data_IF_430586731951
#
_entry.id   IF_430586731951
#
_cell.length_a   1.000
_cell.length_b   1.000
_cell.length_c   1.000
_cell.angle_alpha   90.00
_cell.angle_beta   90.00
_cell.angle_gamma   90.00
#
_symmetry.space_group_name_H-M   'P 1'
#
loop_
_entity.id
_entity.type
_entity.pdbx_description
1 polymer ?
#
# COMPACT_ATOMS: atom_id res chain seq x y z
N UNK A 1 -16.91 -12.90 -57.10
CA UNK A 1 -16.36 -14.08 -56.11
C UNK A 1 -17.32 -14.18 -54.71
N UNK A 2 -17.31 -15.80 -54.77
CA UNK A 2 -18.54 -16.89 -54.00
C UNK A 2 -17.99 -16.35 -52.10
N UNK A 3 -19.23 -16.41 -51.66
CA UNK A 3 -19.35 -16.29 -50.55
C UNK A 3 -19.38 -17.80 -50.16
N UNK A 4 -18.67 -18.26 -48.92
CA UNK A 4 -18.87 -19.98 -48.34
C UNK A 4 -18.52 -19.69 -46.79
N UNK A 5 -19.30 -19.72 -45.92
CA UNK A 5 -19.65 -19.78 -44.45
C UNK A 5 -19.12 -21.13 -43.90
N UNK A 6 -18.40 -21.75 -43.10
CA UNK A 6 -18.28 -22.50 -42.26
C UNK A 6 -18.97 -22.20 -41.01
N UNK A 7 -19.99 -22.99 -40.67
CA UNK A 7 -20.53 -23.21 -39.22
C UNK A 7 -20.53 -24.65 -39.17
N UNK A 8 -19.95 -24.70 -38.35
CA UNK A 8 -19.62 -26.33 -37.62
C UNK A 8 -19.76 -25.65 -36.04
N UNK A 9 -21.08 -26.10 -35.68
CA UNK A 9 -21.47 -26.07 -34.07
C UNK A 9 -21.15 -27.70 -33.96
N UNK A 10 -20.05 -27.54 -32.48
CA UNK A 10 -20.02 -28.58 -31.76
C UNK A 10 -20.81 -28.66 -30.46
N UNK A 11 -21.43 -29.25 -29.71
CA UNK A 11 -22.24 -29.02 -27.98
C UNK A 11 -21.20 -30.01 -27.87
N UNK A 12 -20.74 -29.71 -26.57
CA UNK A 12 -20.22 -30.86 -25.79
C UNK A 12 -21.05 -30.14 -24.51
N UNK A 13 -21.96 -30.87 -23.82
CA UNK A 13 -22.64 -31.15 -22.87
C UNK A 13 -21.24 -31.52 -21.62
N UNK A 14 -21.14 -30.92 -20.34
CA UNK A 14 -20.76 -31.71 -19.17
C UNK A 14 -21.56 -30.73 -17.95
N UNK A 15 -22.38 -31.75 -18.05
CA UNK A 15 -23.42 -31.56 -16.83
C UNK A 15 -22.78 -32.72 -15.54
N UNK A 16 -22.47 -32.06 -14.33
CA UNK A 16 -22.76 -32.40 -13.09
C UNK A 16 -21.53 -32.33 -12.47
N UNK A 17 -21.86 -31.42 -11.37
CA UNK A 17 -21.72 -32.19 -9.48
C UNK A 17 -21.69 -30.79 -9.14
N UNK A 18 -23.31 -30.88 -8.60
CA UNK A 18 -23.16 -29.80 -6.88
C UNK A 18 -22.96 -30.46 -5.91
N UNK A 19 -21.70 -30.61 -5.45
CA UNK A 19 -21.46 -30.60 -3.57
C UNK A 19 -21.78 -29.30 -3.00
N UNK A 20 -22.67 -29.64 -2.30
CA UNK A 20 -23.19 -28.49 -0.87
C UNK A 20 -22.65 -28.94 -0.17
N UNK A 21 -22.18 -27.55 0.91
CA UNK A 21 -21.52 -27.25 1.61
C UNK A 21 -21.33 -28.46 3.29
N UNK A 22 -20.41 -28.54 3.64
CA UNK A 22 -20.23 -28.82 4.50
C UNK A 22 -20.34 -28.38 5.93
N UNK A 23 -21.74 -28.41 6.90
CA UNK A 23 -21.99 -27.63 8.36
C UNK A 23 -21.15 -28.24 9.32
N UNK A 24 -20.66 -27.73 10.16
CA UNK A 24 -19.61 -28.42 11.37
C UNK A 24 -20.79 -29.03 12.24
N UNK A 25 -20.04 -30.21 12.78
CA UNK A 25 -20.57 -31.18 13.88
C UNK A 25 -20.59 -30.23 15.37
N UNK A 26 -21.61 -30.03 15.71
CA UNK A 26 -22.01 -30.13 16.81
C UNK A 26 -21.16 -31.00 18.17
N UNK A 27 -20.22 -30.53 19.09
CA UNK A 27 -19.73 -31.57 20.67
C UNK A 27 -20.61 -30.73 21.70
N UNK A 28 -22.19 -30.80 21.66
CA UNK A 28 -22.19 -30.62 23.28
C UNK A 28 -21.49 -31.40 24.50
N UNK A 29 -21.22 -30.12 25.00
CA UNK A 29 -20.91 -30.93 26.54
C UNK A 29 -21.56 -29.76 27.77
N UNK A 30 -22.76 -30.57 28.19
CA UNK A 30 -23.39 -30.05 29.16
C UNK A 30 -23.07 -30.39 30.51
N UNK A 31 -22.46 -29.19 31.03
CA UNK A 31 -21.91 -29.17 32.53
C UNK A 31 -23.01 -28.24 33.28
N UNK A 32 -23.68 -28.42 34.50
CA UNK A 32 -24.89 -28.21 35.01
C UNK A 32 -24.12 -26.84 36.25
N UNK A 33 -24.83 -25.65 35.75
CA UNK A 33 -24.87 -24.23 36.77
C UNK A 33 -24.82 -24.95 38.40
N UNK A 34 -23.75 -24.74 39.16
CA UNK A 34 -24.58 -24.95 40.35
C UNK A 34 -23.95 -23.57 41.22
N UNK A 35 -24.91 -22.77 41.22
CA UNK A 35 -24.91 -21.63 42.10
C UNK A 35 -24.61 -21.78 43.76
N UNK A 36 -23.44 -21.26 44.67
CA UNK A 36 -23.26 -20.39 46.01
C UNK A 36 -22.55 -19.09 45.84
N UNK A 37 -22.94 -18.07 46.37
CA UNK A 37 -22.21 -17.09 46.65
C UNK A 37 -21.27 -17.41 47.91
N UNK A 38 -20.40 -17.04 48.48
CA UNK A 38 -19.87 -15.82 49.63
C UNK A 38 -18.74 -15.39 49.50
N UNK A 39 -18.85 -13.56 50.02
CA UNK A 39 -17.93 -12.84 50.21
C UNK A 39 -16.39 -13.02 51.36
N UNK A 40 -16.08 -11.79 50.84
CA UNK A 40 -14.84 -11.41 51.58
C UNK A 40 -13.28 -12.50 51.21
N UNK A 41 -12.25 -11.85 52.01
CA UNK A 41 -11.82 -10.59 52.08
C UNK A 41 -10.56 -10.57 52.11
N UNK A 42 -9.46 -10.02 51.97
CA UNK A 42 -8.53 -9.48 53.09
C UNK A 42 -7.42 -10.56 52.54
N UNK A 43 -5.45 -9.93 52.29
CA UNK A 43 -4.82 -8.80 51.91
C UNK A 43 -3.48 -9.51 52.30
N UNK A 44 -2.13 -8.92 51.99
CA UNK A 44 -1.02 -8.68 52.50
C UNK A 44 -0.25 -9.59 52.13
N UNK A 45 1.22 -9.30 51.35
CA UNK A 45 2.83 -9.81 50.80
C UNK A 45 2.72 -11.28 51.08
N UNK A 46 3.95 -12.31 50.59
CA UNK A 46 5.63 -11.57 50.95
C UNK A 46 6.44 -11.86 49.47
N UNK A 47 7.41 -10.94 49.22
CA UNK A 47 8.38 -11.39 48.35
C UNK A 47 8.99 -12.44 48.56
N UNK A 48 9.65 -13.17 47.73
CA UNK A 48 11.15 -14.09 47.62
C UNK A 48 11.79 -14.01 46.41
N UNK A 49 13.10 -13.12 46.35
CA UNK A 49 14.12 -13.20 45.28
C UNK A 49 14.59 -14.59 45.54
N UNK A 50 15.08 -15.39 44.30
CA UNK A 50 16.95 -15.91 43.80
C UNK A 50 16.87 -15.64 42.97
N UNK A 51 18.34 -15.13 43.07
CA UNK A 51 19.38 -14.76 41.68
C UNK A 51 19.55 -16.00 41.69
N UNK A 52 20.13 -16.55 40.96
CA UNK A 52 21.66 -17.76 40.50
C UNK A 52 21.98 -17.54 39.38
N UNK A 53 23.19 -17.24 40.15
CA UNK A 53 24.39 -16.83 39.40
C UNK A 53 25.15 -17.96 39.03
N UNK A 54 26.17 -17.97 37.99
CA UNK A 54 27.77 -18.41 37.67
C UNK A 54 27.31 -20.01 36.99
N UNK A 55 27.55 -20.09 36.04
CA UNK A 55 28.89 -20.70 35.54
C UNK A 55 29.59 -20.48 33.63
N UNK A 56 30.60 -19.85 34.21
CA UNK A 56 31.26 -20.06 32.35
C UNK A 56 31.62 -21.18 31.99
N UNK A 57 31.62 -21.51 30.81
CA UNK A 57 32.63 -22.48 30.51
C UNK A 57 33.17 -22.51 29.31
N UNK A 58 34.64 -22.01 30.03
CA UNK A 58 36.29 -21.71 29.24
C UNK A 58 36.25 -23.19 28.51
N UNK A 59 36.77 -22.83 26.82
CA UNK A 59 37.44 -24.40 26.34
C UNK A 59 37.99 -22.97 24.96
N UNK A 60 39.41 -23.20 25.59
CA UNK A 60 40.92 -22.80 25.00
C UNK A 60 41.14 -24.76 24.86
N UNK A 61 41.48 -24.51 23.17
CA UNK A 61 42.27 -25.58 23.05
C UNK A 61 43.46 -24.83 21.87
N UNK A 62 44.39 -24.06 21.94
CA UNK A 62 45.48 -24.80 21.03
C UNK A 62 45.59 -25.93 20.31
N UNK A 63 45.87 -25.71 18.52
CA UNK A 63 46.83 -26.44 18.12
C UNK A 63 47.67 -25.28 16.93
N UNK A 64 48.94 -25.77 17.04
CA UNK A 64 49.79 -24.78 16.54
C UNK A 64 50.19 -25.16 15.03
N UNK A 65 51.07 -24.68 14.48
CA UNK A 65 52.10 -24.73 13.26
C UNK A 65 51.92 -25.64 12.38
N UNK A 66 52.61 -25.81 11.12
CA UNK A 66 53.61 -25.03 10.67
C UNK A 66 53.60 -24.66 9.02
N UNK A 67 54.08 -24.21 7.97
CA UNK A 67 54.56 -23.78 7.26
C UNK A 67 54.78 -24.47 5.38
N UNK A 68 54.36 -24.39 4.94
CA UNK A 68 55.40 -23.48 3.54
C UNK A 68 54.87 -23.51 2.14
N UNK A 69 54.92 -22.41 1.36
CA UNK A 69 55.44 -22.20 0.60
C UNK A 69 54.99 -22.74 -1.19
N UNK A 70 54.27 -22.12 -2.06
CA UNK A 70 54.68 -21.77 -3.34
C UNK A 70 54.50 -20.39 -3.97
N UNK A 71 55.06 -19.46 -4.83
CA UNK A 71 54.97 -18.13 -5.19
C UNK A 71 54.22 -18.04 -6.33
N UNK A 72 54.14 -17.12 -7.41
CA UNK A 72 53.41 -16.33 -7.68
C UNK A 72 52.87 -16.27 -9.01
N UNK A 73 52.46 -15.77 -9.68
CA UNK A 73 52.01 -15.61 -11.01
C UNK A 73 50.76 -14.02 -11.51
N UNK A 74 52.17 -12.97 -11.66
CA UNK A 74 51.85 -11.75 -12.67
C UNK A 74 50.81 -11.83 -13.47
N UNK A 75 49.75 -11.04 -14.16
CA UNK A 75 50.33 -9.39 -14.17
C UNK A 75 48.81 -9.20 -15.16
N UNK A 76 48.44 -7.68 -15.11
CA UNK A 76 46.90 -7.18 -15.61
C UNK A 76 47.59 -6.91 -17.12
N UNK A 77 46.25 -6.30 -17.82
CA UNK A 77 46.21 -5.77 -18.51
C UNK A 77 45.03 -4.67 -19.01
N UNK A 78 44.94 -3.84 -18.30
CA UNK A 78 44.11 -2.88 -18.90
C UNK A 78 43.99 -2.52 -20.61
N UNK A 79 42.71 -2.29 -21.82
CA UNK A 79 43.15 -1.68 -22.79
C UNK A 79 41.93 -0.68 -23.04
N UNK A 80 41.56 0.65 -22.99
CA UNK A 80 40.56 1.49 -23.25
C UNK A 80 41.04 1.45 -25.40
N UNK A 81 40.31 1.62 -25.91
CA UNK A 81 40.81 2.14 -27.36
C UNK A 81 38.58 2.40 -28.05
N UNK A 82 38.83 3.60 -28.11
CA UNK A 82 37.62 4.21 -28.79
C UNK A 82 38.28 4.32 -30.29
N UNK A 83 37.34 4.34 -31.31
CA UNK A 83 37.55 4.31 -32.83
C UNK A 83 36.47 4.45 -33.79
N UNK A 84 35.67 5.84 -33.65
CA UNK A 84 34.81 6.24 -34.58
C UNK A 84 35.42 5.98 -36.33
N UNK A 85 34.35 5.36 -37.36
CA UNK A 85 34.77 5.72 -38.45
C UNK A 85 33.53 5.39 -39.42
N UNK A 86 32.87 6.18 -39.93
CA UNK A 86 32.38 6.17 -41.37
C UNK A 86 31.60 5.46 -42.47
N UNK A 87 30.56 5.50 -42.33
CA UNK A 87 29.51 4.96 -43.50
C UNK A 87 28.63 5.73 -44.25
N UNK A 88 28.67 6.86 -44.55
CA UNK A 88 27.34 7.14 -45.24
C UNK A 88 26.50 6.26 -46.27
N UNK A 89 25.18 6.53 -46.21
CA UNK A 89 24.63 6.52 -47.62
C UNK A 89 22.91 7.55 -47.49
N UNK A 90 22.75 8.17 -47.92
CA UNK A 90 21.86 9.09 -48.67
C UNK A 90 20.38 8.57 -48.02
N UNK A 91 19.56 9.88 -47.89
CA UNK A 91 18.43 10.66 -48.57
C UNK A 91 17.69 9.73 -48.98
N UNK A 92 16.10 10.15 -48.72
CA UNK A 92 14.78 10.53 -49.52
C UNK A 92 13.93 11.61 -48.92
N UNK A 93 13.63 12.66 -49.81
CA UNK A 93 12.80 13.46 -48.72
C UNK A 93 11.40 13.17 -49.93
N UNK A 94 10.22 13.51 -48.65
CA UNK A 94 9.51 13.93 -49.11
C UNK A 94 8.66 14.76 -48.32
N UNK A 95 8.71 16.60 -48.53
CA UNK A 95 7.90 17.25 -48.01
C UNK A 95 6.51 17.25 -48.60
N UNK A 96 5.67 17.67 -47.77
CA UNK A 96 4.43 18.17 -48.72
C UNK A 96 3.61 18.90 -47.67
N UNK A 97 3.65 20.10 -47.55
CA UNK A 97 2.99 21.55 -47.39
C UNK A 97 1.78 21.63 -47.87
N UNK A 98 0.58 22.48 -47.00
CA UNK A 98 -0.86 22.37 -47.61
C UNK A 98 -1.74 23.16 -46.23
N UNK A 99 -1.23 24.65 -46.09
CA UNK A 99 -2.36 25.73 -45.87
C UNK A 99 -3.56 25.82 -45.16
N UNK A 100 -3.29 26.53 -44.16
CA UNK A 100 -4.73 27.49 -43.48
C UNK A 100 -5.45 27.96 -44.64
N UNK A 101 -6.85 29.02 -44.70
CA UNK A 101 -7.07 29.58 -43.13
C UNK A 101 -8.63 29.50 -43.00
N UNK A 102 -9.42 30.07 -41.83
CA UNK A 102 -10.23 30.84 -41.44
C UNK A 102 -11.15 30.05 -41.61
N UNK A 103 -12.69 29.96 -39.92
CA UNK A 103 -13.19 31.51 -40.33
C UNK A 103 -14.29 31.22 -39.32
N UNK A 104 -14.17 33.14 -38.59
CA UNK A 104 -14.66 33.41 -37.03
C UNK A 104 -16.00 33.34 -37.70
N UNK A 105 -16.59 33.15 -36.12
CA UNK A 105 -18.25 33.54 -36.02
C UNK A 105 -18.25 34.16 -34.38
N UNK A 106 -18.81 35.21 -34.16
CA UNK A 106 -19.01 36.01 -33.21
C UNK A 106 -20.34 35.47 -32.41
N UNK A 107 -20.96 35.27 -31.10
CA UNK A 107 -22.24 35.87 -31.09
C UNK A 107 -22.02 36.31 -29.47
N UNK A 108 -22.07 37.92 -29.38
CA UNK A 108 -22.56 38.37 -28.23
C UNK A 108 -23.77 38.73 -27.98
N UNK A 109 -24.12 38.19 -26.56
CA UNK A 109 -25.81 38.28 -25.63
C UNK A 109 -25.22 38.50 -24.58
N UNK A 110 -24.91 39.76 -24.15
CA UNK A 110 -25.88 40.86 -23.40
C UNK A 110 -26.58 40.20 -22.14
N UNK A 111 -25.77 41.06 -21.37
CA UNK A 111 -26.40 41.88 -19.63
C UNK A 111 -27.66 41.52 -19.74
N UNK A 112 -28.51 41.05 -18.32
CA UNK A 112 -29.43 41.47 -17.55
C UNK A 112 -28.97 41.05 -16.14
N UNK A 113 -29.11 42.52 -15.34
CA UNK A 113 -28.72 42.74 -13.85
C UNK A 113 -30.33 42.60 -13.52
N UNK A 114 -30.67 41.80 -12.43
CA UNK A 114 -31.81 41.87 -11.38
C UNK A 114 -30.96 41.71 -10.06
N UNK A 115 -31.20 43.45 -9.62
CA UNK A 115 -30.72 43.26 -8.13
C UNK A 115 -32.16 43.25 -7.13
N UNK A 116 -32.89 42.29 -6.37
CA UNK A 116 -33.60 42.53 -5.32
C UNK A 116 -33.38 43.74 -4.76
N UNK A 117 -34.26 44.69 -4.70
CA UNK A 117 -34.33 45.57 -3.73
C UNK A 117 -34.83 45.25 -2.13
N UNK A 118 -33.68 46.12 -0.90
CA UNK A 118 -34.17 45.87 0.43
C UNK A 118 -35.55 46.35 0.60
N UNK A 119 -36.42 45.38 1.38
CA UNK A 119 -36.72 45.84 2.33
C UNK A 119 -36.66 45.29 3.40
N UNK A 120 -36.53 46.19 4.64
CA UNK A 120 -36.32 45.95 6.46
C UNK A 120 -37.11 46.41 7.31
N UNK A 121 -37.66 45.77 7.41
CA UNK A 121 -39.19 45.72 8.55
C UNK A 121 -38.34 45.82 9.73
N UNK A 122 -38.21 46.67 9.98
CA UNK A 122 -37.91 47.45 11.61
C UNK A 122 -39.28 46.75 12.56
N UNK A 123 -38.51 45.76 13.14
CA UNK A 123 -39.31 45.07 14.37
C UNK A 123 -38.47 44.94 15.65
N UNK A 124 -39.33 46.49 17.01
CA UNK A 124 -38.81 46.20 17.66
C UNK A 124 -38.99 44.67 18.68
N UNK A 125 -37.70 43.97 19.03
CA UNK A 125 -37.84 43.50 20.13
C UNK A 125 -37.29 43.86 21.53
N UNK A 126 -37.87 42.97 22.70
CA UNK A 126 -37.84 43.73 23.81
C UNK A 126 -36.36 42.78 24.21
N UNK A 127 -35.77 43.60 25.70
CA UNK A 127 -34.27 42.60 25.55
C UNK A 127 -34.50 41.65 26.34
N UNK A 128 -34.61 40.29 25.86
CA UNK A 128 -33.74 39.19 26.79
C UNK A 128 -32.46 39.07 27.10
N UNK A 129 -31.78 39.29 28.10
CA UNK A 129 -30.31 39.09 28.76
C UNK A 129 -30.58 37.61 27.90
N UNK A 130 -29.23 37.20 26.91
CA UNK A 130 -29.27 35.82 26.46
C UNK A 130 -27.64 36.09 26.97
N UNK A 131 -27.08 35.06 28.33
CA UNK A 131 -25.95 34.80 28.27
C UNK A 131 -25.17 33.93 26.92
N UNK A 132 -24.32 35.09 26.47
CA UNK A 132 -23.76 34.44 25.80
C UNK A 132 -22.26 33.03 25.90
N UNK A 133 -22.92 31.99 25.77
CA UNK A 133 -22.13 30.71 25.82
C UNK A 133 -20.56 30.97 25.06
N UNK A 134 -19.70 30.78 25.53
CA UNK A 134 -18.36 31.03 24.74
C UNK A 134 -18.61 30.17 23.05
N UNK A 135 -18.46 30.71 22.15
CA UNK A 135 -18.48 29.62 20.79
C UNK A 135 -16.95 29.71 20.53
N UNK A 136 -16.84 28.59 21.14
CA UNK A 136 -15.19 27.99 20.83
C UNK A 136 -14.95 27.43 19.11
N UNK A 137 -14.69 28.70 18.63
CA UNK A 137 -14.23 28.61 17.03
C UNK A 137 -12.79 27.72 17.03
N UNK A 138 -13.33 26.40 16.48
CA UNK A 138 -12.60 25.26 16.34
C UNK A 138 -11.50 26.14 15.07
N UNK A 139 -10.72 26.30 14.98
CA UNK A 139 -9.82 27.10 13.40
C UNK A 139 -9.20 25.55 13.43
N UNK A 140 -10.53 24.99 11.83
CA UNK A 140 -9.83 23.75 11.38
C UNK A 140 -8.50 24.59 10.56
N UNK A 141 -7.46 24.59 10.66
CA UNK A 141 -6.41 24.98 9.57
C UNK A 141 -6.86 24.05 8.48
N UNK A 142 -6.27 24.68 7.23
CA UNK A 142 -6.54 23.93 5.16
C UNK A 142 -6.31 22.66 6.21
N UNK A 143 -7.13 21.26 5.92
CA UNK A 143 -6.79 20.17 5.81
C UNK A 143 -6.52 19.95 4.31
N UNK A 144 -5.59 19.24 4.16
CA UNK A 144 -4.98 18.75 2.55
C UNK A 144 -5.71 18.08 2.11
N UNK A 145 -6.10 17.98 0.88
CA UNK A 145 -6.85 16.40 0.38
C UNK A 145 -6.94 15.27 1.40
N UNK A 146 -8.28 15.21 1.99
CA UNK A 146 -8.34 13.99 2.51
C UNK A 146 -7.82 12.78 2.01
N UNK A 147 -7.13 11.90 2.99
CA UNK A 147 -6.24 10.85 3.12
C UNK A 147 -7.13 9.68 2.84
N UNK A 148 -7.41 9.13 1.12
CA UNK A 148 -8.03 8.58 0.95
C UNK A 148 -8.21 6.59 1.59
N UNK A 149 -7.08 6.73 1.87
CA UNK A 149 -6.25 4.90 2.58
C UNK A 149 -6.95 5.14 4.00
N UNK A 150 -7.26 3.97 4.68
CA UNK A 150 -7.44 3.93 6.06
C UNK A 150 -7.01 3.43 6.51
N UNK A 151 -6.53 3.71 7.83
CA UNK A 151 -5.23 3.12 9.06
C UNK A 151 -4.20 3.10 8.46
N UNK A 152 -3.80 3.92 7.97
CA UNK A 152 -2.34 4.26 7.08
C UNK A 152 -1.45 4.29 7.91
N UNK A 153 -1.73 4.85 9.49
CA UNK A 153 -0.66 4.77 10.06
C UNK A 153 -0.98 4.11 11.43
N UNK A 154 -1.89 2.75 11.40
CA UNK A 154 -1.82 1.62 12.09
C UNK A 154 -1.74 2.20 13.45
N UNK A 155 -2.44 3.07 13.65
CA UNK A 155 -2.89 3.73 15.23
C UNK A 155 -4.02 3.11 16.00
N UNK A 156 -4.51 2.32 15.57
CA UNK A 156 -5.89 2.01 15.94
C UNK A 156 -5.88 0.38 16.96
N UNK A 157 -4.57 -0.29 16.85
CA UNK A 157 -4.54 -1.50 17.55
C UNK A 157 -4.85 -2.39 16.53
N UNK A 158 -5.28 -2.61 15.63
CA UNK A 158 -5.42 -3.21 14.33
C UNK A 158 -4.59 -3.39 12.91
N UNK A 159 -4.50 -4.30 12.26
CA UNK A 159 -4.26 -3.95 11.03
C UNK A 159 -5.54 -3.72 9.75
N UNK A 160 -6.73 -3.90 10.43
CA UNK A 160 -7.85 -3.82 9.51
C UNK A 160 -8.00 -1.98 8.74
N UNK A 161 -7.72 -1.92 7.04
CA UNK A 161 -8.60 -3.33 7.08
C UNK A 161 -7.29 -2.93 5.72
N UNK A 162 -6.08 -3.11 5.90
CA UNK A 162 -5.31 -4.01 5.73
C UNK A 162 -4.88 -5.85 5.25
N UNK A 163 -4.65 -6.49 4.52
CA UNK A 163 -4.39 -7.84 4.05
C UNK A 163 -3.64 -7.74 3.38
N UNK A 164 -2.71 -9.37 3.62
CA UNK A 164 -1.73 -9.66 2.86
C UNK A 164 -2.08 -9.95 1.40
N UNK A 165 -1.10 -9.76 0.54
CA UNK A 165 -1.60 -10.44 -0.84
C UNK A 165 -1.84 -11.41 -1.12
N UNK A 166 -0.92 -12.54 -0.23
CA UNK A 166 -1.36 -13.62 -0.53
C UNK A 166 -1.30 -14.27 1.04
N UNK A 167 -1.52 -15.99 1.26
CA UNK A 167 -1.13 -16.27 2.61
C UNK A 167 -0.46 -16.85 3.19
N UNK A 168 0.62 -16.33 2.61
CA UNK A 168 2.33 -16.07 2.99
C UNK A 168 2.53 -15.28 4.03
N UNK A 169 3.06 -15.15 5.05
CA UNK A 169 3.49 -13.82 6.33
C UNK A 169 2.65 -13.86 7.11
N UNK A 170 2.98 -12.68 7.91
CA UNK A 170 2.53 -12.24 9.03
C UNK A 170 2.26 -10.81 8.63
N UNK A 171 1.25 -10.39 8.85
CA UNK A 171 0.89 -8.66 9.30
C UNK A 171 0.14 -8.44 10.38
N UNK A 172 1.19 -7.17 11.22
CA UNK A 172 1.59 -7.20 12.97
C UNK A 172 1.17 -5.76 12.89
N UNK A 173 0.26 -4.99 13.84
CA UNK A 173 0.41 -3.65 13.99
C UNK A 173 1.84 -3.66 15.34
N UNK A 174 2.50 -2.84 15.18
CA UNK A 174 3.91 -3.08 16.05
C UNK A 174 3.71 -1.56 16.99
N UNK A 175 4.49 -1.58 18.15
CA UNK A 175 4.83 -0.26 18.83
C UNK A 175 6.40 0.28 18.49
N UNK A 176 6.93 -0.32 18.12
CA UNK A 176 8.54 0.08 18.23
C UNK A 176 8.86 0.22 16.47
N UNK A 177 9.58 1.07 16.24
CA UNK A 177 10.07 1.79 15.39
C UNK A 177 8.97 2.23 14.31
N UNK A 178 8.20 3.32 14.62
CA UNK A 178 7.37 4.11 14.04
C UNK A 178 7.48 5.16 13.56
N UNK A 179 7.40 5.83 12.44
CA UNK A 179 7.58 7.30 11.83
C UNK A 179 6.94 8.31 12.73
N UNK A 180 5.35 8.07 12.56
CA UNK A 180 5.18 8.73 13.47
C UNK A 180 3.88 8.12 14.79
N UNK A 181 3.57 8.93 15.52
CA UNK A 181 2.02 8.21 16.37
C UNK A 181 2.91 7.08 17.37
N UNK A 182 2.55 6.13 17.70
CA UNK A 182 2.50 4.72 18.32
C UNK A 182 2.58 3.53 17.81
N UNK A 183 2.19 3.41 16.46
CA UNK A 183 2.05 2.21 16.12
C UNK A 183 2.65 2.24 14.48
N UNK A 184 2.71 1.05 14.33
CA UNK A 184 3.27 1.22 12.35
C UNK A 184 2.52 -0.15 11.98
N UNK A 185 2.65 -0.64 10.96
CA UNK A 185 2.46 -2.00 9.86
C UNK A 185 3.69 -2.85 9.64
N UNK A 186 3.68 -3.93 10.38
CA UNK A 186 4.94 -4.87 10.04
C UNK A 186 4.75 -5.59 9.45
N UNK A 187 5.01 -6.35 8.16
CA UNK A 187 4.97 -7.61 7.46
C UNK A 187 6.39 -8.26 7.39
N UNK A 188 6.47 -9.68 7.84
CA UNK A 188 7.59 -10.62 7.52
C UNK A 188 6.48 -11.57 6.77
N UNK A 189 7.82 -12.19 5.71
CA UNK A 189 7.29 -13.08 5.22
C UNK A 189 8.15 -14.14 4.38
N UNK A 190 7.87 -15.14 3.79
CA UNK A 190 8.79 -16.41 3.61
C UNK A 190 7.99 -16.99 2.36
N UNK A 191 9.06 -16.97 1.60
CA UNK A 191 8.51 -18.41 0.01
C UNK A 191 8.22 -19.60 0.95
N UNK A 192 7.52 -20.96 0.41
CA UNK A 192 7.28 -21.81 1.24
C UNK A 192 8.60 -22.83 0.33
N UNK A 193 9.00 -22.38 -0.96
CA UNK A 193 9.83 -23.50 -1.53
C UNK A 193 10.66 -22.69 -1.71
N UNK A 194 12.10 -23.08 -2.88
CA UNK A 194 13.04 -22.96 -3.85
C UNK A 194 12.19 -21.83 -4.97
N UNK A 195 11.18 -20.84 -5.02
CA UNK A 195 10.35 -20.16 -6.29
C UNK A 195 9.94 -19.59 -5.78
N UNK A 196 10.14 -17.90 -5.59
CA UNK A 196 9.90 -16.71 -4.83
C UNK A 196 8.21 -16.49 -4.84
N UNK A 197 7.55 -16.34 -3.67
CA UNK A 197 6.62 -16.01 -3.83
C UNK A 197 5.61 -14.66 -3.70
N UNK A 198 4.81 -13.92 -4.71
CA UNK A 198 4.22 -12.80 -4.26
C UNK A 198 4.22 -12.62 -2.52
N UNK A 199 4.68 -12.14 -2.33
CA UNK A 199 4.70 -11.45 -0.52
C UNK A 199 4.38 -10.37 -0.41
N UNK A 200 3.67 -9.44 0.77
CA UNK A 200 3.15 -7.74 0.74
C UNK A 200 1.93 -7.88 1.08
N UNK A 201 1.32 -6.42 1.18
CA UNK A 201 0.13 -6.09 1.60
C UNK A 201 -0.46 -5.53 0.80
N UNK A 202 -1.99 -5.17 1.04
CA UNK A 202 -2.51 -4.37 0.61
C UNK A 202 -3.96 -3.98 1.17
N UNK A 203 -4.37 -2.81 0.56
CA UNK A 203 -5.44 -2.34 0.95
C UNK A 203 -6.47 -2.09 -0.55
N UNK A 204 -8.04 -2.23 0.19
CA UNK A 204 -8.92 -2.21 -1.17
C UNK A 204 -9.39 -0.75 -1.02
N UNK A 205 -9.88 0.00 -1.58
CA UNK A 205 -9.68 1.37 -1.84
C UNK A 205 -11.86 1.56 -2.07
N UNK A 206 -12.22 2.36 -1.75
CA UNK A 206 -13.95 2.42 -2.20
C UNK A 206 -13.44 3.07 -3.51
N UNK A 207 -14.44 2.56 -4.43
CA UNK A 207 -14.31 3.17 -6.00
C UNK A 207 -15.20 4.46 -6.13
N UNK A 208 -15.86 4.13 -4.78
CA UNK A 208 -16.98 5.38 -4.76
C UNK A 208 -16.23 6.72 -4.05
N UNK A 209 -14.95 6.66 -3.69
CA UNK A 209 -14.29 8.20 -3.30
C UNK A 209 -13.21 8.19 -4.92
N UNK A 210 -12.84 7.71 -5.60
CA UNK A 210 -12.40 7.63 -6.51
C UNK A 210 -13.06 8.02 -8.17
N UNK A 211 -12.28 9.05 -8.84
CA UNK A 211 -12.74 9.53 -9.84
C UNK A 211 -11.93 8.99 -10.95
N UNK A 212 -12.16 8.22 -12.39
CA UNK A 212 -12.08 7.65 -13.25
C UNK A 212 -10.94 8.65 -13.99
N UNK A 213 -9.87 8.33 -14.86
CA UNK A 213 -9.12 8.97 -15.22
C UNK A 213 -8.29 10.12 -14.41
N UNK A 214 -8.52 9.75 -13.12
CA UNK A 214 -8.01 10.88 -12.27
C UNK A 214 -6.64 10.57 -11.66
N UNK A 215 -6.20 11.20 -11.30
CA UNK A 215 -4.78 11.22 -10.57
C UNK A 215 -4.41 11.45 -9.37
N UNK A 216 -3.94 10.72 -8.57
CA UNK A 216 -3.58 10.05 -7.09
C UNK A 216 -2.64 10.18 -6.51
N UNK A 217 -1.64 11.04 -5.81
CA UNK A 217 -0.63 10.34 -5.23
C UNK A 217 -1.01 9.42 -3.99
N UNK A 218 -0.03 8.13 -4.13
CA UNK A 218 0.11 7.16 -3.48
C UNK A 218 1.84 7.21 -2.39
N UNK A 219 1.50 7.46 -0.96
CA UNK A 219 3.12 7.61 -0.45
C UNK A 219 2.83 6.87 0.80
N UNK A 220 3.80 6.50 1.22
CA UNK A 220 3.92 5.61 2.64
C UNK A 220 5.65 5.86 2.82
N UNK A 221 5.81 5.85 4.51
CA UNK A 221 7.05 5.79 4.61
C UNK A 221 7.27 4.01 5.18
N UNK A 222 8.35 4.06 4.96
CA UNK A 222 9.14 2.57 4.93
C UNK A 222 10.44 1.71 5.72
N UNK A 223 10.36 1.03 6.47
CA UNK A 223 12.14 0.46 6.79
C UNK A 223 11.93 -1.14 5.91
N UNK A 224 12.94 -1.04 5.13
CA UNK A 224 13.36 -2.56 4.34
C UNK A 224 14.54 -3.11 5.28
N UNK A 225 14.30 -3.72 5.85
CA UNK A 225 15.38 -4.38 6.79
C UNK A 225 15.75 -5.33 5.71
N UNK A 226 14.86 -6.49 5.37
CA UNK A 226 14.89 -7.45 4.70
C UNK A 226 14.79 -7.61 3.24
N UNK A 227 15.31 -7.98 1.89
CA UNK A 227 14.22 -8.61 0.98
C UNK A 227 15.10 -9.14 0.11
N UNK A 228 15.18 -10.60 -0.21
CA UNK A 228 15.32 -11.49 -1.30
C UNK A 228 14.19 -11.36 -2.88
N UNK A 229 13.47 -10.05 -2.57
CA UNK A 229 12.57 -9.93 -3.59
C UNK A 229 13.23 -9.19 -4.88
N UNK A 230 12.91 -9.80 -6.25
CA UNK A 230 12.62 -8.86 -7.30
C UNK A 230 12.09 -7.81 -7.44
N UNK A 231 12.78 -7.02 -6.57
CA UNK A 231 11.79 -5.41 -6.43
C UNK A 231 10.55 -5.39 -5.13
N UNK A 232 10.65 -5.39 -4.40
CA UNK A 232 9.65 -4.83 -3.66
C UNK A 232 9.35 -3.64 -3.79
N UNK A 233 8.04 -2.86 -4.54
CA UNK A 233 7.57 -1.83 -5.19
C UNK A 233 6.28 -1.72 -4.00
N UNK A 234 6.10 -0.19 -4.13
CA UNK A 234 4.94 0.47 -3.78
C UNK A 234 3.90 0.73 -5.06
N UNK A 235 2.87 0.23 -5.26
CA UNK A 235 2.09 0.49 -6.32
C UNK A 235 0.43 0.32 -6.34
N UNK A 236 0.08 0.71 -7.03
CA UNK A 236 -1.42 0.85 -7.32
C UNK A 236 -1.65 -0.58 -8.27
N UNK A 237 -3.38 -0.86 -7.71
CA UNK A 237 -3.93 -1.84 -8.32
C UNK A 237 -5.12 -2.17 -8.21
N UNK A 238 -5.77 -3.24 -9.15
CA UNK A 238 -7.53 -3.25 -9.38
C UNK A 238 -7.49 -5.03 -9.26
N UNK A 239 -8.24 -5.33 -8.45
CA UNK A 239 -8.70 -6.91 -8.31
C UNK A 239 -7.56 -7.49 -7.95
N UNK A 240 -6.65 -8.15 -8.67
CA UNK A 240 -5.76 -8.97 -8.97
C UNK A 240 -4.42 -8.74 -9.36
N UNK A 241 -4.64 -7.54 -10.15
CA UNK A 241 -3.72 -6.40 -10.84
C UNK A 241 -3.00 -5.67 -10.73
N UNK A 242 -1.64 -5.46 -11.00
CA UNK A 242 -1.15 -3.62 -10.52
C UNK A 242 -0.99 -2.83 -11.76
N UNK A 243 -1.20 -2.02 -11.09
CA UNK A 243 -0.61 -0.81 -12.33
C UNK A 243 0.32 -0.42 -12.48
N UNK A 244 1.23 0.15 -13.78
CA UNK A 244 2.83 0.57 -13.90
C UNK A 244 2.29 2.23 -14.00
N UNK A 245 3.26 2.70 -14.18
CA UNK A 245 4.62 2.64 -13.44
C UNK A 245 4.55 2.15 -11.46
N UNK A 246 5.09 1.20 -10.93
CA UNK A 246 5.30 1.05 -9.36
C UNK A 246 6.40 2.28 -9.33
N UNK A 247 6.55 2.01 -7.87
CA UNK A 247 8.26 2.67 -6.99
C UNK A 247 8.43 1.63 -6.91
N UNK A 248 10.13 1.11 -7.10
CA UNK A 248 10.96 0.49 -6.61
C UNK A 248 11.08 0.64 -4.99
N UNK A 249 11.09 -0.26 -4.04
CA UNK A 249 11.75 -0.14 -2.85
C UNK A 249 13.22 -0.37 -2.61
N UNK A 250 14.01 0.50 -1.70
CA UNK A 250 15.34 -0.31 -1.27
C UNK A 250 15.43 -0.06 -0.04
N UNK A 251 16.55 -1.38 0.15
CA UNK A 251 17.18 -1.76 2.13
C UNK A 251 17.37 -0.32 2.05
N UNK A 252 16.68 -0.46 3.58
CA UNK A 252 17.00 1.29 4.22
C UNK A 252 17.12 0.61 5.47
N UNK A 253 17.98 1.39 6.08
CA UNK A 253 18.37 1.18 8.12
C UNK A 253 17.43 2.51 8.79
N UNK A 254 16.95 3.07 8.25
CA UNK A 254 15.98 3.87 8.90
C UNK A 254 14.82 4.64 7.57
N UNK A 255 13.69 5.10 8.43
CA UNK A 255 12.58 5.69 7.85
C UNK A 255 13.09 6.40 6.06
N UNK A 256 12.26 5.65 5.27
CA UNK A 256 12.36 6.17 3.90
C UNK A 256 10.69 6.43 3.16
N UNK A 257 10.64 7.46 2.44
CA UNK A 257 9.69 7.58 1.98
C UNK A 257 9.60 7.20 0.36
N UNK A 258 8.61 6.29 0.00
CA UNK A 258 8.23 6.06 -1.41
C UNK A 258 7.13 6.56 -1.55
N UNK A 259 7.26 7.08 -3.08
CA UNK A 259 5.80 7.76 -3.89
C UNK A 259 5.55 7.45 -5.50
N UNK A 260 4.29 6.98 -5.36
CA UNK A 260 3.54 6.81 -6.54
C UNK A 260 2.36 7.53 -7.23
N UNK A 261 2.31 8.14 -8.86
CA UNK A 261 1.50 8.58 -9.08
C UNK A 261 -0.02 7.54 -9.60
N UNK A 262 -1.16 7.63 -9.56
CA UNK A 262 -1.74 6.68 -9.65
C UNK A 262 -3.19 7.43 -10.41
N UNK A 263 -3.48 6.19 -11.56
CA UNK A 263 -4.87 6.75 -11.96
C UNK A 263 -5.52 5.27 -12.05
N UNK A 264 -6.78 5.50 -12.37
CA UNK A 264 -8.18 4.20 -12.54
C UNK A 264 -8.66 4.18 -13.95
N UNK A 265 -9.06 3.45 -14.85
CA UNK A 265 -10.48 3.80 -15.62
C UNK A 265 -11.38 3.06 -14.80
N UNK A 266 -12.63 3.35 -15.58
CA UNK A 266 -14.09 3.27 -15.19
C UNK A 266 -13.75 1.62 -14.63
N UNK A 267 -13.57 0.55 -15.81
CA UNK A 267 -13.43 -0.58 -15.78
C UNK A 267 -12.58 -1.14 -14.64
N UNK A 268 -11.45 -0.16 -14.02
CA UNK A 268 -10.33 -0.59 -13.22
C UNK A 268 -11.02 -0.35 -11.27
N UNK A 269 -11.60 0.75 -11.63
CA UNK A 269 -12.45 1.38 -10.19
C UNK A 269 -13.82 0.13 -10.22
N UNK A 270 -14.32 -0.60 -11.41
CA UNK A 270 -15.28 -1.41 -10.86
C UNK A 270 -14.67 -2.78 -10.93
N UNK A 271 -13.13 -3.00 -11.10
CA UNK A 271 -12.66 -4.48 -10.08
C UNK A 271 -12.32 -4.51 -9.22
N UNK A 272 -12.82 -2.96 -8.57
CA UNK A 272 -11.94 -2.88 -7.01
C UNK A 272 -10.56 -2.42 -6.92
N UNK A 273 -10.88 -1.00 -7.10
CA UNK A 273 -9.41 -0.10 -6.60
C UNK A 273 -8.25 -0.88 -5.47
N UNK A 274 -7.19 -0.78 -5.47
CA UNK A 274 -6.56 -1.08 -4.03
C UNK A 274 -4.90 -0.38 -4.06
N UNK A 275 -4.42 -0.42 -3.18
CA UNK A 275 -2.93 0.12 -2.71
C UNK A 275 -2.14 -0.94 -2.50
N UNK A 276 -0.75 -1.42 -3.10
CA UNK A 276 -0.29 -2.05 -2.66
C UNK A 276 1.40 -1.88 -1.95
N UNK A 277 1.89 -2.51 -1.39
CA UNK A 277 3.03 -2.83 -1.11
C UNK A 277 4.13 -4.54 -1.30
N UNK A 278 4.01 -4.68 -2.57
CA UNK A 278 4.58 -6.44 -2.79
C UNK A 278 5.80 -6.37 -3.54
N UNK A 279 5.99 -7.44 -3.94
CA UNK A 279 7.03 -8.19 -4.62
C UNK A 279 7.34 -9.33 -4.45
N UNK A 280 8.21 -9.48 -5.61
CA UNK A 280 8.06 -11.42 -5.70
C UNK A 280 9.58 -12.18 -5.32
N UNK A 281 9.24 -12.49 -4.03
CA UNK A 281 10.25 -12.79 -2.82
C UNK A 281 10.44 -14.25 -2.03
N UNK A 282 12.09 -14.35 -1.97
CA UNK A 282 12.28 -15.04 -0.67
C UNK A 282 11.74 -15.12 0.31
N UNK A 283 12.28 -14.08 0.73
CA UNK A 283 12.10 -13.34 1.77
C UNK A 283 11.28 -11.69 1.77
N UNK A 284 10.59 -11.40 2.70
CA UNK A 284 9.95 -9.49 2.84
C UNK A 284 9.98 -9.51 4.11
N UNK A 285 10.84 -8.45 4.97
CA UNK A 285 10.82 -7.75 5.99
C UNK A 285 10.49 -6.50 5.67
N UNK A 286 9.65 -5.77 6.22
CA UNK A 286 9.22 -4.56 5.86
C UNK A 286 8.47 -3.91 6.93
N UNK A 287 8.61 -2.43 7.25
CA UNK A 287 8.02 -1.56 8.39
C UNK A 287 7.16 -0.76 7.45
N UNK A 288 6.27 -0.32 7.26
CA UNK A 288 5.25 0.57 6.40
C UNK A 288 4.08 1.68 7.48
N UNK A 289 4.64 3.12 7.57
CA UNK A 289 3.61 3.52 8.31
C UNK A 289 3.58 4.85 7.44
N UNK A 290 2.30 5.79 8.07
CA UNK A 290 2.17 7.05 7.23
C UNK A 290 1.59 7.06 5.63
N UNK A 291 0.86 5.84 5.63
CA UNK A 291 0.03 5.33 4.09
C UNK A 291 -0.32 6.86 3.41
N UNK A 292 -0.37 7.11 2.56
CA UNK A 292 -1.37 8.21 2.17
C UNK A 292 -1.59 8.05 0.73
N UNK A 293 -2.98 8.45 0.50
CA UNK A 293 -3.44 7.92 -0.88
C UNK A 293 -4.48 9.57 -1.42
N UNK A 294 -3.85 10.86 -2.07
CA UNK A 294 -4.18 11.74 -1.94
C UNK A 294 -4.63 12.16 -3.50
N UNK A 295 -5.75 13.04 -3.79
CA UNK A 295 -6.05 13.81 -5.44
C UNK A 295 -4.74 14.63 -5.20
N UNK A 296 -4.08 14.63 -6.83
CA UNK A 296 -3.30 15.42 -7.40
C UNK A 296 -4.25 16.64 -7.98
N UNK A 297 -3.61 17.91 -7.08
CA UNK A 297 -4.43 18.91 -7.07
C UNK A 297 -3.92 19.92 -8.24
#
# INVERSE_FOLDING_TARGET
MKFSQSVLQLLALCQLAAASPCKPSSSGSSIIPTTTETKSSTSVETGSSTAVTLSETESASDSTTLVSSAEPTTTPEATTDLTTLLGETTTTEVSTSGAEPTTTLEATATTLSEEPTTTFVSTTVEPTTTTAEASTTTTSLPQGPPNLAVNGGFEDGTVSPWEKVSPQGTLSAITLSTHSGNQAGYFTGRAPSSVPSTLGIKQTISASTLEAGKSYKLSAWYILSQSDCFGPHLLCGYGWQTLWPPTKLTLVTGYSQAEVTCSWTQEQLNAGPNIQIQGDCFNLDIIIDDVVLEEVV
#
